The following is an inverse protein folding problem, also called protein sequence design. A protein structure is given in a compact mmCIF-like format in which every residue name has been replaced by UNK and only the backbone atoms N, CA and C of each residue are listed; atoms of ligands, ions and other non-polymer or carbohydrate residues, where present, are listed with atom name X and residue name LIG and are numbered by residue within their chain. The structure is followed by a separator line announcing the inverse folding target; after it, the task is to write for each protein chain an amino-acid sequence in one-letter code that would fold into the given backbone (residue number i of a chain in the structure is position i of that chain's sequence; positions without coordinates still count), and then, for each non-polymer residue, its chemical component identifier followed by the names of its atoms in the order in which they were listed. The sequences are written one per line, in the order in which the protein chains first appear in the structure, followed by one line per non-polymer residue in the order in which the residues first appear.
data_IF_583694611026
#
_entry.id   IF_583694611026
#
_cell.length_a   1.000
_cell.length_b   1.000
_cell.length_c   1.000
_cell.angle_alpha   90.00
_cell.angle_beta   90.00
_cell.angle_gamma   90.00
#
_symmetry.space_group_name_H-M   'P 1'
#
loop_
_entity.id
_entity.type
_entity.pdbx_description
1 polymer ?
#
# COMPACT_ATOMS: atom_id res chain seq x y z
N UNK A 1 -27.18 1.57 32.14
CA UNK A 1 -27.28 0.90 30.97
C UNK A 1 -26.18 1.71 29.40
N UNK A 2 -26.94 2.82 29.62
CA UNK A 2 -25.93 3.91 28.63
C UNK A 2 -24.89 4.61 28.35
N UNK A 3 -24.38 4.35 29.72
CA UNK A 3 -23.06 5.17 29.85
C UNK A 3 -22.29 3.69 29.74
N UNK A 4 -22.60 2.80 29.73
CA UNK A 4 -21.13 1.57 29.26
C UNK A 4 -21.30 1.79 28.35
N UNK A 5 -22.40 1.70 27.41
CA UNK A 5 -22.18 1.32 25.89
C UNK A 5 -21.12 2.52 25.01
N UNK A 6 -21.12 3.75 25.52
CA UNK A 6 -20.43 5.49 25.04
C UNK A 6 -18.88 4.89 25.36
N UNK A 7 -18.70 4.45 26.80
CA UNK A 7 -16.96 3.68 27.05
C UNK A 7 -16.57 3.04 26.40
N UNK A 8 -17.55 1.92 25.71
CA UNK A 8 -17.11 1.14 24.51
C UNK A 8 -17.26 1.28 23.08
N UNK A 9 -17.83 2.73 22.86
CA UNK A 9 -17.94 2.97 21.21
C UNK A 9 -16.57 3.99 21.29
N UNK A 10 -16.05 4.95 22.62
CA UNK A 10 -14.86 5.63 22.68
C UNK A 10 -13.17 4.81 22.26
N UNK A 11 -13.80 3.50 23.47
CA UNK A 11 -12.40 2.66 22.78
C UNK A 11 -12.49 1.92 21.21
N UNK A 12 -13.75 1.69 21.10
CA UNK A 12 -13.63 1.01 19.67
C UNK A 12 -13.15 2.64 18.52
N UNK A 13 -13.60 3.39 18.91
CA UNK A 13 -12.99 4.52 17.92
C UNK A 13 -11.28 4.67 18.60
N UNK A 14 -10.64 4.36 19.37
CA UNK A 14 -9.37 4.76 20.13
C UNK A 14 -8.59 3.38 19.66
N UNK A 15 -9.54 2.45 19.68
CA UNK A 15 -8.34 0.89 18.84
C UNK A 15 -8.72 0.51 17.62
N UNK A 16 -9.51 1.24 16.58
CA UNK A 16 -10.31 0.99 15.58
C UNK A 16 -8.91 1.40 14.70
N UNK A 17 -7.65 2.23 14.52
CA UNK A 17 -6.41 1.97 13.96
C UNK A 17 -5.76 1.20 14.08
N UNK A 18 -5.66 0.55 15.61
CA UNK A 18 -4.99 -0.48 15.90
C UNK A 18 -5.56 -1.45 15.37
N UNK A 19 -6.92 -2.16 15.77
CA UNK A 19 -7.86 -3.20 14.92
C UNK A 19 -7.92 -2.98 13.15
N UNK A 20 -7.19 -2.26 12.46
CA UNK A 20 -7.23 -1.77 11.52
C UNK A 20 -5.50 -2.60 10.90
N UNK A 21 -4.57 -1.63 11.86
CA UNK A 21 -3.30 -2.29 11.57
C UNK A 21 -2.71 -3.26 11.75
N UNK A 22 -3.32 -4.35 12.72
CA UNK A 22 -3.42 -5.68 12.53
C UNK A 22 -3.93 -6.05 11.22
N UNK A 23 -5.34 -6.05 10.67
CA UNK A 23 -6.09 -6.55 9.94
C UNK A 23 -4.98 -6.54 8.23
N UNK A 24 -4.95 -5.13 8.25
CA UNK A 24 -3.75 -4.77 7.27
C UNK A 24 -2.69 -5.95 7.23
N UNK A 25 -1.62 -5.91 8.88
CA UNK A 25 -0.54 -7.08 8.59
C UNK A 25 -0.88 -8.45 8.41
N UNK A 26 -1.81 -8.40 8.93
CA UNK A 26 -2.43 -10.23 8.82
C UNK A 26 -2.30 -10.82 7.46
N UNK A 27 -3.13 -9.54 6.28
CA UNK A 27 -3.46 -9.59 5.02
C UNK A 27 -2.01 -9.63 4.53
N UNK A 28 -1.28 -8.68 4.95
CA UNK A 28 0.20 -8.55 4.14
C UNK A 28 0.76 -9.91 4.46
N UNK A 29 1.16 -10.50 5.90
CA UNK A 29 1.08 -11.80 6.13
C UNK A 29 1.03 -13.00 5.62
N UNK A 30 -0.36 -12.71 5.09
CA UNK A 30 -1.20 -13.93 3.88
C UNK A 30 -0.46 -13.60 2.46
N UNK A 31 -0.32 -12.52 2.18
CA UNK A 31 0.25 -12.13 0.91
C UNK A 31 1.82 -12.70 0.95
N UNK A 32 2.50 -12.11 2.12
CA UNK A 32 4.18 -13.01 2.14
C UNK A 32 4.18 -14.44 2.23
N UNK A 33 3.09 -15.69 2.82
CA UNK A 33 3.36 -16.90 2.32
C UNK A 33 3.07 -17.23 1.24
N UNK A 34 2.02 -16.35 -0.01
CA UNK A 34 1.55 -16.72 -1.24
C UNK A 34 3.00 -15.83 -1.59
N UNK A 35 3.68 -15.40 -1.64
CA UNK A 35 4.87 -14.96 -2.55
C UNK A 35 6.26 -15.83 -2.12
N UNK A 36 6.24 -16.40 -1.25
CA UNK A 36 7.03 -17.82 -0.75
C UNK A 36 6.45 -18.78 -1.22
N UNK A 37 5.32 -19.53 -1.60
CA UNK A 37 4.86 -20.40 -2.49
C UNK A 37 5.68 -20.76 -3.87
N UNK A 38 4.96 -19.02 -4.48
CA UNK A 38 5.12 -19.04 -5.62
C UNK A 38 6.41 -18.90 -5.98
N UNK A 39 7.49 -18.33 -5.01
CA UNK A 39 9.09 -18.51 -5.72
C UNK A 39 9.72 -19.98 -5.03
N UNK A 40 9.00 -20.72 -4.55
CA UNK A 40 9.35 -22.20 -4.70
C UNK A 40 8.72 -23.29 -5.56
N UNK A 41 7.78 -22.09 -6.10
CA UNK A 41 7.51 -22.83 -7.83
C UNK A 41 8.52 -22.27 -9.04
N UNK A 42 9.68 -21.44 -8.12
CA UNK A 42 10.43 -21.30 -9.58
C UNK A 42 9.84 -19.91 -10.74
N UNK A 43 8.76 -18.98 -9.58
CA UNK A 43 8.12 -18.12 -10.58
C UNK A 43 8.61 -16.73 -10.25
N UNK A 44 9.08 -15.83 -11.55
CA UNK A 44 9.92 -14.60 -11.28
C UNK A 44 8.98 -14.09 -10.52
N UNK A 45 9.49 -13.19 -9.23
CA UNK A 45 8.54 -12.14 -8.38
C UNK A 45 8.39 -11.07 -9.28
N UNK A 46 9.07 -10.45 -10.37
CA UNK A 46 8.20 -9.24 -10.96
C UNK A 46 6.96 -10.14 -11.87
N UNK A 47 6.96 -10.65 -12.07
CA UNK A 47 5.70 -11.32 -12.34
C UNK A 47 4.14 -11.37 -12.06
N UNK A 48 4.83 -11.63 -10.77
CA UNK A 48 3.85 -11.86 -9.79
C UNK A 48 3.71 -10.30 -9.48
N UNK A 49 4.32 -9.59 -9.19
CA UNK A 49 4.05 -8.12 -8.61
C UNK A 49 3.17 -7.79 -10.01
N UNK A 50 3.43 -7.79 -11.29
CA UNK A 50 2.57 -7.22 -12.37
C UNK A 50 1.08 -7.63 -12.20
N UNK A 51 1.09 -8.99 -11.84
CA UNK A 51 -0.22 -9.76 -11.89
C UNK A 51 -1.11 -9.45 -10.46
N UNK A 52 -0.25 -8.87 -9.51
CA UNK A 52 -1.07 -7.97 -8.40
C UNK A 52 -1.67 -7.08 -8.50
N UNK A 53 -1.01 -6.50 -9.81
CA UNK A 53 -1.43 -4.63 -10.14
C UNK A 53 -2.87 -4.69 -11.02
N UNK A 54 -2.49 -5.82 -11.76
CA UNK A 54 -3.79 -6.35 -12.92
C UNK A 54 -5.11 -6.44 -11.93
N UNK A 55 -4.93 -7.39 -11.25
CA UNK A 55 -5.77 -7.78 -10.46
C UNK A 55 -6.48 -6.72 -9.45
N UNK A 56 -5.48 -5.86 -8.61
CA UNK A 56 -6.12 -5.33 -8.05
C UNK A 56 -6.68 -4.03 -9.04
N UNK A 57 -6.22 -3.62 -10.01
CA UNK A 57 -7.34 -2.72 -11.30
C UNK A 57 -8.53 -3.40 -11.53
N UNK A 58 -8.44 -4.94 -12.24
CA UNK A 58 -9.70 -5.35 -12.83
C UNK A 58 -10.90 -5.20 -11.38
N UNK A 59 -10.21 -5.49 -10.44
CA UNK A 59 -11.40 -5.55 -9.23
C UNK A 59 -11.74 -4.00 -8.69
N UNK A 60 -10.91 -3.23 -8.41
CA UNK A 60 -11.15 -1.54 -8.05
C UNK A 60 -11.75 -1.12 -9.19
N UNK A 61 -11.24 -1.05 -10.29
CA UNK A 61 -12.17 -0.47 -11.38
C UNK A 61 -13.48 -0.83 -11.34
N UNK A 62 -14.32 -1.94 -11.60
CA UNK A 62 -15.56 -2.51 -11.41
C UNK A 62 -15.99 -1.82 -10.60
N UNK A 63 -15.91 -1.70 -9.01
CA UNK A 63 -16.06 -1.53 -8.03
C UNK A 63 -16.02 0.08 -7.82
N UNK A 64 -15.27 1.12 -8.38
CA UNK A 64 -14.90 2.35 -8.43
C UNK A 64 -16.19 3.12 -9.55
N UNK A 65 -16.73 2.31 -10.56
CA UNK A 65 -17.91 2.39 -11.68
C UNK A 65 -18.89 2.05 -10.70
N UNK A 66 -19.08 1.24 -9.56
CA UNK A 66 -20.40 0.88 -9.14
C UNK A 66 -20.78 1.64 -7.99
N UNK A 67 -19.57 1.94 -7.34
CA UNK A 67 -19.57 2.78 -5.94
C UNK A 67 -19.53 4.36 -5.97
N UNK A 68 -18.56 4.82 -6.96
CA UNK A 68 -18.71 6.44 -6.80
C UNK A 68 -19.62 6.87 -7.96
N UNK A 69 -20.70 6.06 -8.98
CA UNK A 69 -21.34 6.01 -9.60
C UNK A 69 -21.83 7.62 -9.69
N UNK A 70 -22.67 8.02 -8.38
CA UNK A 70 -23.16 9.32 -8.00
C UNK A 70 -22.36 10.37 -7.26
N UNK A 71 -20.72 10.50 -6.70
CA UNK A 71 -20.28 11.22 -6.38
C UNK A 71 -19.38 11.36 -7.29
N UNK A 72 -19.14 11.25 -8.59
CA UNK A 72 -17.93 11.61 -9.25
C UNK A 72 -17.42 13.03 -9.24
N UNK A 73 -16.35 13.86 -8.94
CA UNK A 73 -15.87 15.25 -9.13
C UNK A 73 -15.35 14.95 -10.64
N UNK A 74 -15.40 16.34 -11.02
CA UNK A 74 -14.95 15.89 -12.69
C UNK A 74 -13.36 15.66 -12.57
N UNK A 75 -13.25 14.53 -13.45
CA UNK A 75 -12.23 13.85 -13.63
C UNK A 75 -11.10 14.95 -14.83
N UNK A 76 -10.57 15.80 -13.72
CA UNK A 76 -9.03 17.20 -14.62
C UNK A 76 -8.20 15.49 -14.93
N UNK A 77 -7.75 16.31 -16.57
CA UNK A 77 -6.31 15.72 -16.94
C UNK A 77 -4.93 15.63 -15.87
N UNK A 78 -5.43 16.90 -15.03
CA UNK A 78 -3.77 16.94 -13.97
C UNK A 78 -4.72 16.12 -13.11
N UNK A 79 -5.67 15.79 -12.53
CA UNK A 79 -6.20 14.69 -11.28
C UNK A 79 -5.18 13.39 -12.19
N UNK A 80 -5.89 12.89 -13.63
CA UNK A 80 -5.13 11.76 -14.18
C UNK A 80 -3.78 11.36 -14.11
N UNK A 81 -3.31 13.07 -14.72
CA UNK A 81 -1.61 12.70 -13.89
C UNK A 81 -0.78 12.62 -13.02
N UNK A 82 -1.72 13.47 -12.00
CA UNK A 82 -1.18 13.16 -10.54
C UNK A 82 -0.98 11.80 -10.20
N UNK A 83 -2.43 11.03 -10.41
CA UNK A 83 -2.37 9.99 -10.07
C UNK A 83 -2.18 9.05 -10.71
N UNK A 84 -1.67 9.00 -11.91
CA UNK A 84 -0.30 8.27 -12.58
C UNK A 84 0.53 8.30 -12.01
N UNK A 85 1.58 9.57 -11.79
CA UNK A 85 2.68 9.68 -11.20
C UNK A 85 2.75 9.01 -9.85
N UNK A 86 2.05 9.52 -9.58
CA UNK A 86 1.50 8.20 -7.72
C UNK A 86 1.84 7.31 -8.03
N UNK A 87 1.28 6.58 -8.57
CA UNK A 87 1.05 4.95 -8.96
C UNK A 87 2.34 4.91 -9.90
N UNK A 88 2.92 5.51 -10.62
CA UNK A 88 4.23 4.94 -10.93
C UNK A 88 5.41 5.08 -10.40
N UNK A 89 5.67 6.51 -9.38
CA UNK A 89 6.62 6.48 -8.47
C UNK A 89 6.32 5.53 -7.12
N UNK A 90 5.27 5.58 -6.73
CA UNK A 90 4.56 5.03 -5.67
C UNK A 90 4.68 3.60 -5.64
N UNK A 91 4.50 3.04 -6.69
CA UNK A 91 4.05 1.34 -6.77
C UNK A 91 5.02 0.72 -8.37
N UNK A 92 5.07 0.80 -8.82
CA UNK A 92 5.28 0.17 -10.23
C UNK A 92 7.13 0.68 -9.54
N UNK A 93 7.87 1.88 -10.38
CA UNK A 93 8.83 1.64 -9.62
C UNK A 93 9.77 1.51 -8.77
N UNK A 94 8.60 1.84 -7.84
CA UNK A 94 9.34 1.49 -5.86
C UNK A 94 9.56 0.08 -5.52
N UNK A 95 8.68 -0.93 -6.20
CA UNK A 95 8.65 -2.23 -5.97
C UNK A 95 10.02 -2.92 -7.34
N UNK A 96 10.16 -2.17 -8.12
CA UNK A 96 10.85 -2.80 -9.02
C UNK A 96 12.23 -2.73 -8.59
N UNK A 97 12.51 -1.21 -8.53
CA UNK A 97 13.49 -1.22 -7.70
C UNK A 97 14.23 -1.48 -6.44
N UNK A 98 13.41 -1.87 -5.10
CA UNK A 98 13.26 -2.93 -3.69
C UNK A 98 13.87 -3.80 -4.66
N UNK A 99 13.39 -4.78 -5.41
CA UNK A 99 13.92 -5.69 -5.18
C UNK A 99 15.37 -6.00 -6.14
N UNK A 100 15.23 -5.46 -7.13
CA UNK A 100 16.84 -4.69 -7.36
C UNK A 100 17.48 -3.97 -6.61
N UNK A 101 17.80 -3.68 -5.91
CA UNK A 101 18.15 -3.25 -4.97
C UNK A 101 18.97 -4.09 -3.63
N UNK A 102 17.96 -5.22 -3.53
CA UNK A 102 18.40 -6.67 -2.89
C UNK A 102 19.30 -7.71 -3.60
N UNK A 103 18.80 -7.08 -4.57
CA UNK A 103 19.81 -8.01 -5.81
C UNK A 103 21.33 -7.30 -5.38
N UNK A 104 21.67 -6.28 -5.55
CA UNK A 104 22.54 -5.60 -5.44
C UNK A 104 23.64 -5.56 -4.18
N UNK A 105 22.24 -5.21 -3.34
CA UNK A 105 22.95 -4.72 -2.01
C UNK A 105 22.48 -5.68 -0.66
N UNK A 106 22.51 -5.72 0.49
CA UNK A 106 22.55 -6.78 1.64
C UNK A 106 20.94 -6.14 2.01
N UNK A 107 20.54 -7.36 2.32
CA UNK A 107 19.12 -7.37 3.13
C UNK A 107 19.41 -6.03 3.82
N UNK A 108 19.99 -6.17 5.07
CA UNK A 108 20.36 -5.37 6.11
C UNK A 108 20.64 -4.43 5.83
N UNK A 109 21.13 -3.92 4.40
CA UNK A 109 21.55 -2.46 3.62
C UNK A 109 20.09 -1.91 3.91
N UNK A 110 19.38 -2.52 2.48
CA UNK A 110 17.53 -1.95 2.29
C UNK A 110 17.03 -2.01 3.78
N UNK A 111 16.62 -2.89 4.44
CA UNK A 111 16.17 -2.52 5.96
C UNK A 111 16.57 -1.65 6.69
N UNK A 112 17.79 -0.99 6.70
CA UNK A 112 18.65 -0.01 7.46
C UNK A 112 18.55 1.37 6.88
N UNK A 113 18.25 1.30 5.33
CA UNK A 113 17.36 2.53 4.73
C UNK A 113 15.96 2.48 4.78
N UNK A 114 15.20 1.49 4.94
CA UNK A 114 13.59 1.65 5.33
C UNK A 114 13.42 2.13 6.41
N UNK A 115 13.92 2.22 7.24
CA UNK A 115 14.18 2.95 8.80
C UNK A 115 14.13 4.73 9.01
N UNK A 116 14.87 5.18 7.58
CA UNK A 116 15.14 6.31 7.77
C UNK A 116 14.07 6.55 6.71
N UNK A 117 13.02 5.93 6.17
CA UNK A 117 11.92 6.55 5.27
C UNK A 117 10.70 8.08 5.92
N UNK A 118 11.05 7.89 7.47
CA UNK A 118 9.82 8.59 8.06
C UNK A 118 10.96 10.09 8.29
N UNK A 119 12.29 9.96 8.44
CA UNK A 119 12.94 11.19 8.45
C UNK A 119 13.08 11.71 6.73
N UNK A 120 13.21 10.56 5.83
CA UNK A 120 13.52 11.64 4.33
C UNK A 120 12.15 11.88 4.19
N UNK A 121 10.98 11.98 4.29
CA UNK A 121 9.25 12.39 4.51
C UNK A 121 9.30 13.17 5.32
N UNK A 122 10.08 13.96 6.30
CA UNK A 122 10.04 14.76 6.76
C UNK A 122 10.24 16.24 6.28
N UNK A 123 11.68 15.84 5.49
CA UNK A 123 12.63 16.64 5.05
C UNK A 123 11.63 16.90 3.75
N UNK A 124 11.53 15.93 2.95
CA UNK A 124 10.49 16.47 1.91
C UNK A 124 9.38 17.32 2.09
N UNK A 125 8.59 16.85 3.38
CA UNK A 125 7.99 17.76 3.52
C UNK A 125 8.02 19.32 3.98
N UNK A 126 9.28 19.48 4.45
CA UNK A 126 10.02 20.78 4.75
C UNK A 126 10.14 21.68 3.60
N UNK A 127 10.91 21.08 2.71
CA UNK A 127 11.41 21.53 1.02
C UNK A 127 10.15 21.96 0.24
N UNK A 128 8.68 21.16 0.60
CA UNK A 128 7.65 21.44 -0.45
C UNK A 128 6.83 21.74 0.32
N UNK A 129 7.10 22.38 1.46
CA UNK A 129 6.10 23.33 2.44
C UNK A 129 5.55 24.94 1.36
#
# INVERSE_FOLDING_TARGET
MVVTLGKICNVIHGSKPVLLMVAVQTTFAGVNVFYKLAANDGMSLPVLVAYRFTFATAFIVPLALFVERKKRPKLTWMVLLQGFCCGLFGGALSQNFYIKAISLTSATFVASITNLIPAITFVLAVCFR
#
